data_IF_722189046644
#
_entry.id   IF_722189046644
#
_cell.length_a   1.000
_cell.length_b   1.000
_cell.length_c   1.000
_cell.angle_alpha   90.00
_cell.angle_beta   90.00
_cell.angle_gamma   90.00
#
_symmetry.space_group_name_H-M   'P 1'
#
loop_
_entity.id
_entity.type
_entity.pdbx_description
1 polymer ?
#
# COMPACT_ATOMS: atom_id res chain seq x y z
N UNK A 1 -9.04 9.04 7.19
CA UNK A 1 -8.75 7.53 8.31
C UNK A 1 -7.50 6.82 8.23
N UNK A 2 -7.17 6.58 9.40
CA UNK A 2 -5.99 5.67 9.62
C UNK A 2 -6.43 4.17 9.63
N UNK A 3 -5.99 3.66 8.44
CA UNK A 3 -6.07 2.18 8.04
C UNK A 3 -5.68 0.83 9.34
N UNK A 4 -6.74 0.49 9.52
CA UNK A 4 -6.36 -0.41 11.00
C UNK A 4 -5.07 -1.45 9.83
N UNK A 5 -4.25 -1.77 10.92
CA UNK A 5 -3.67 -3.03 10.20
C UNK A 5 -4.56 -4.42 10.00
N UNK A 6 -3.95 -5.28 8.42
CA UNK A 6 -4.57 -6.65 8.42
C UNK A 6 -4.70 -7.38 9.36
N UNK A 7 -4.80 -8.24 10.34
CA UNK A 7 -5.49 -9.28 10.77
C UNK A 7 -4.21 -10.78 10.59
N UNK A 8 -4.80 -10.38 9.06
CA UNK A 8 -4.31 -11.65 8.24
C UNK A 8 -2.65 -11.48 8.10
N UNK A 9 -2.03 -10.36 8.03
CA UNK A 9 -0.73 -10.01 7.72
C UNK A 9 0.13 -10.04 9.58
N UNK A 10 -0.62 -9.40 10.21
CA UNK A 10 -0.55 -9.72 11.79
C UNK A 10 -0.12 -11.54 12.31
N UNK A 11 -1.14 -12.02 11.69
CA UNK A 11 -1.38 -13.62 12.26
C UNK A 11 0.04 -13.88 10.92
N UNK A 12 0.42 -13.70 10.23
CA UNK A 12 1.72 -14.15 9.41
C UNK A 12 2.67 -14.22 9.70
N UNK A 13 2.70 -12.87 10.92
CA UNK A 13 4.54 -12.58 11.19
C UNK A 13 4.72 -10.63 10.90
N UNK A 14 4.12 -10.39 10.07
CA UNK A 14 4.08 -9.22 9.43
C UNK A 14 4.02 -7.84 10.91
N UNK A 15 5.03 -7.04 11.15
CA UNK A 15 4.50 -6.12 11.98
C UNK A 15 3.94 -4.93 11.53
N UNK A 16 3.31 -4.43 12.46
CA UNK A 16 1.83 -3.60 12.54
C UNK A 16 2.34 -2.41 11.54
N UNK A 17 3.89 -1.86 11.35
CA UNK A 17 4.15 -1.07 10.24
C UNK A 17 4.27 -1.57 8.95
N UNK A 18 4.56 -2.29 8.88
CA UNK A 18 4.28 -3.37 7.21
C UNK A 18 2.82 -3.65 7.23
N UNK A 19 1.87 -3.90 8.13
CA UNK A 19 0.46 -4.46 7.72
C UNK A 19 -0.07 -3.35 7.29
N UNK A 20 0.14 -1.80 7.89
CA UNK A 20 -0.45 -0.85 7.65
C UNK A 20 -0.21 -0.36 6.10
N UNK A 21 1.14 -0.48 5.56
CA UNK A 21 1.62 -0.06 4.35
C UNK A 21 1.81 -0.83 3.11
N UNK A 22 0.92 -2.30 3.45
CA UNK A 22 0.46 -3.50 2.62
C UNK A 22 -0.72 -3.15 1.44
N UNK A 23 -0.23 -3.12 0.13
CA UNK A 23 -1.51 -3.21 -0.75
C UNK A 23 -1.23 -4.71 -1.48
N UNK A 24 -2.81 -4.82 -2.02
CA UNK A 24 -2.89 -6.13 -2.87
C UNK A 24 -3.64 -5.81 -3.85
N UNK A 25 -2.91 -6.15 -4.98
CA UNK A 25 -3.38 -5.90 -6.49
C UNK A 25 -4.20 -7.26 -6.70
N UNK A 26 -5.56 -7.34 -7.18
CA UNK A 26 -6.27 -8.61 -7.72
C UNK A 26 -6.16 -8.52 -9.38
N UNK A 27 -5.66 -9.21 -10.08
CA UNK A 27 -6.19 -9.56 -11.22
C UNK A 27 -7.04 -10.64 -11.77
N UNK A 28 -7.58 -10.34 -12.99
CA UNK A 28 -9.44 -10.93 -12.61
C UNK A 28 -8.90 -11.27 -14.71
N UNK A 29 -9.93 -12.52 -15.20
CA UNK A 29 -10.43 -12.80 -16.59
C UNK A 29 -10.00 -11.55 -17.52
N UNK A 30 -10.54 -10.03 -17.30
CA UNK A 30 -10.36 -9.32 -18.26
C UNK A 30 -9.20 -8.34 -18.06
N UNK A 31 -8.23 -8.81 -16.77
CA UNK A 31 -7.00 -7.91 -16.53
C UNK A 31 -5.85 -7.92 -18.00
N UNK A 32 -5.52 -7.11 -18.24
CA UNK A 32 -4.71 -6.95 -19.47
C UNK A 32 -3.09 -6.69 -19.29
N UNK A 33 -1.72 -7.32 -19.66
CA UNK A 33 -0.92 -5.98 -19.86
C UNK A 33 -0.83 -4.61 -19.31
N UNK A 34 -1.79 -3.89 -19.80
CA UNK A 34 -1.88 -2.51 -19.99
C UNK A 34 -2.63 -2.20 -18.50
N UNK A 35 -3.38 -2.93 -18.07
CA UNK A 35 -3.64 -2.66 -16.62
C UNK A 35 -2.10 -2.89 -15.90
N UNK A 36 -1.12 -3.37 -15.79
CA UNK A 36 -0.42 -3.41 -14.99
C UNK A 36 1.30 -2.42 -15.37
N UNK A 37 0.94 -1.81 -16.83
CA UNK A 37 2.11 -1.15 -17.11
C UNK A 37 1.45 0.15 -16.22
N UNK A 38 0.19 0.02 -16.56
CA UNK A 38 -0.28 1.84 -15.46
C UNK A 38 -0.46 1.50 -14.30
N UNK A 39 -0.86 0.38 -13.91
CA UNK A 39 0.07 0.44 -11.91
C UNK A 39 1.77 0.60 -12.08
N UNK A 40 2.39 0.28 -12.65
CA UNK A 40 3.93 0.33 -12.35
C UNK A 40 4.06 2.13 -12.64
N UNK A 41 3.25 2.91 -13.98
CA UNK A 41 4.01 3.89 -13.95
C UNK A 41 3.42 5.06 -12.91
N UNK A 42 2.11 4.63 -12.19
CA UNK A 42 1.63 5.04 -11.34
C UNK A 42 2.36 4.84 -9.81
N UNK A 43 2.86 3.87 -9.13
CA UNK A 43 2.97 3.08 -7.91
C UNK A 43 4.16 3.89 -7.43
N UNK A 44 5.07 4.15 -8.05
CA UNK A 44 6.43 5.02 -7.42
C UNK A 44 6.32 6.52 -7.36
N UNK A 45 5.32 7.45 -7.94
CA UNK A 45 5.19 8.86 -7.35
C UNK A 45 3.88 8.65 -6.35
N UNK A 46 2.63 7.63 -6.35
CA UNK A 46 1.94 7.48 -5.25
C UNK A 46 2.86 7.02 -4.39
N UNK A 47 3.87 6.13 -3.75
CA UNK A 47 4.62 5.44 -2.71
C UNK A 47 5.68 6.79 -2.08
N UNK A 48 5.88 7.56 -3.02
CA UNK A 48 6.39 8.75 -2.75
C UNK A 48 5.54 9.80 -1.86
N UNK A 49 4.83 10.00 -2.42
CA UNK A 49 3.74 10.90 -1.60
C UNK A 49 3.52 10.49 0.00
N UNK A 50 2.86 9.05 -0.04
CA UNK A 50 2.39 8.01 0.95
C UNK A 50 3.27 8.24 2.24
N UNK A 51 4.72 7.82 1.46
CA UNK A 51 6.12 8.20 2.50
C UNK A 51 5.76 9.57 2.84
N UNK A 52 5.92 10.67 2.84
CA UNK A 52 5.67 11.81 2.66
C UNK A 52 4.61 12.29 4.02
N UNK A 53 3.12 11.97 3.51
CA UNK A 53 2.34 12.03 4.34
C UNK A 53 2.70 11.67 5.44
N UNK A 54 3.05 10.46 5.65
CA UNK A 54 3.36 9.14 6.94
C UNK A 54 4.19 10.36 8.15
N UNK A 55 4.93 10.47 7.42
CA UNK A 55 6.25 11.35 7.71
C UNK A 55 5.63 12.53 8.29
N UNK A 56 5.19 13.64 8.12
CA UNK A 56 3.87 14.90 8.21
C UNK A 56 3.01 13.99 9.58
N UNK A 57 2.46 13.01 9.29
CA UNK A 57 1.56 12.62 10.35
C UNK A 57 1.91 11.95 11.85
N UNK A 58 3.41 11.56 11.74
CA UNK A 58 4.22 11.46 12.85
C UNK A 58 5.21 12.53 13.53
N UNK A 59 4.79 13.43 12.66
CA UNK A 59 5.99 15.34 13.25
C UNK A 59 4.37 15.74 13.81
N UNK A 60 3.00 15.49 14.01
CA UNK A 60 1.90 15.76 14.46
C UNK A 60 1.27 15.16 15.42
N UNK A 61 1.93 14.05 15.78
CA UNK A 61 1.54 13.31 16.88
C UNK A 61 2.57 13.19 18.38
#
# INVERSE_FOLDING_TARGET
GVAQPSHVLLAMGATPAAARGSLRFSLGRTSTAADVAEVLDAIEPVVARARGAGFRRAAAS
#
